data_IF_665257503331
#
_entry.id   IF_665257503331
#
_cell.length_a   1.000
_cell.length_b   1.000
_cell.length_c   1.000
_cell.angle_alpha   90.00
_cell.angle_beta   90.00
_cell.angle_gamma   90.00
#
_symmetry.space_group_name_H-M   'P 1'
#
loop_
_entity.id
_entity.type
_entity.pdbx_description
1 polymer ?
#
# COMPACT_ATOMS: atom_id res chain seq x y z
N UNK A 1 -2.84 -1.50 -12.22
CA UNK A 1 -3.22 -2.02 -11.10
C UNK A 1 -3.95 -0.92 -10.17
N UNK A 2 -5.15 -1.22 -9.86
CA UNK A 2 -5.70 -0.64 -8.04
C UNK A 2 -6.10 -0.94 -7.32
N UNK A 3 -6.08 -0.61 -6.00
CA UNK A 3 -7.13 -1.07 -4.91
C UNK A 3 -8.61 -1.60 -4.96
N UNK A 4 -9.53 -2.42 -4.51
CA UNK A 4 -10.93 -2.15 -5.19
C UNK A 4 -11.56 -1.42 -3.60
N UNK A 5 -10.62 -0.48 -3.36
CA UNK A 5 -11.56 0.24 -2.03
C UNK A 5 -11.97 1.61 -2.95
N UNK A 6 -12.62 2.18 -2.93
CA UNK A 6 -13.78 3.31 -3.80
C UNK A 6 -12.54 3.91 -4.52
N UNK A 7 -11.88 4.47 -3.40
CA UNK A 7 -11.20 5.75 -3.29
C UNK A 7 -10.19 5.75 -4.80
N UNK A 8 -9.70 4.80 -4.39
CA UNK A 8 -8.43 4.72 -5.37
C UNK A 8 -9.08 3.88 -6.55
N UNK A 9 -9.84 3.20 -6.79
CA UNK A 9 -10.64 2.72 -7.70
C UNK A 9 -11.22 4.12 -8.93
N UNK A 10 -11.68 5.07 -7.98
CA UNK A 10 -12.66 6.25 -8.73
C UNK A 10 -11.42 6.82 -9.31
N UNK A 11 -9.96 6.93 -8.72
CA UNK A 11 -8.98 7.30 -9.07
C UNK A 11 -8.36 6.46 -9.98
N UNK A 12 -8.23 5.53 -10.53
CA UNK A 12 -7.70 4.64 -11.39
C UNK A 12 -8.62 4.54 -12.70
N UNK A 13 -9.97 5.02 -12.22
CA UNK A 13 -10.98 4.66 -13.30
C UNK A 13 -10.98 6.19 -13.95
N UNK A 14 -10.57 7.34 -13.35
CA UNK A 14 -9.77 8.75 -14.00
C UNK A 14 -8.75 8.66 -14.88
N UNK A 15 -8.01 7.91 -14.50
CA UNK A 15 -6.66 7.95 -14.92
C UNK A 15 -6.68 7.11 -16.31
N UNK A 16 -7.40 5.78 -16.40
CA UNK A 16 -7.63 4.80 -17.28
C UNK A 16 -8.48 5.86 -18.31
N UNK A 17 -9.39 5.96 -18.00
CA UNK A 17 -10.42 7.14 -19.06
C UNK A 17 -9.59 8.26 -19.67
N UNK A 18 -8.63 9.19 -19.52
CA UNK A 18 -8.07 9.86 -19.89
C UNK A 18 -6.88 9.69 -20.39
N UNK A 19 -6.07 8.37 -20.07
CA UNK A 19 -4.85 7.77 -21.00
C UNK A 19 -5.20 6.79 -21.43
N UNK A 20 -6.29 5.91 -21.72
CA UNK A 20 -6.74 5.11 -22.53
C UNK A 20 -5.97 3.50 -21.89
N UNK A 21 -4.92 3.65 -20.67
CA UNK A 21 -4.38 2.51 -20.24
C UNK A 21 -5.38 1.82 -19.41
N UNK A 22 -5.49 0.26 -19.65
CA UNK A 22 -6.26 -0.38 -19.25
C UNK A 22 -5.79 -0.55 -17.61
N UNK A 23 -7.14 -0.20 -16.66
CA UNK A 23 -7.30 -0.65 -15.51
C UNK A 23 -7.61 -2.11 -14.87
N UNK A 24 -7.35 -2.64 -13.95
CA UNK A 24 -7.36 -4.55 -13.32
C UNK A 24 -7.55 -3.82 -12.06
N UNK A 25 -8.60 -4.34 -11.38
CA UNK A 25 -8.45 -4.32 -9.85
C UNK A 25 -7.35 -5.50 -9.31
N UNK A 26 -6.38 -5.06 -8.50
CA UNK A 26 -5.47 -5.86 -7.26
C UNK A 26 -6.02 -6.23 -6.11
N UNK A 27 -6.22 -7.36 -5.64
CA UNK A 27 -6.90 -7.23 -4.04
C UNK A 27 -5.80 -6.92 -3.03
N UNK A 28 -4.64 -7.35 -3.49
CA UNK A 28 -3.36 -7.30 -2.73
C UNK A 28 -3.40 -5.76 -2.48
N UNK A 29 -3.97 -4.90 -3.10
CA UNK A 29 -3.77 -3.63 -3.14
C UNK A 29 -4.78 -2.59 -2.11
N UNK A 30 -5.51 -3.53 -1.41
CA UNK A 30 -6.35 -3.30 -0.42
C UNK A 30 -5.55 -2.77 0.56
N UNK A 31 -5.90 -1.66 1.10
CA UNK A 31 -5.37 -0.50 2.32
C UNK A 31 -5.30 -1.79 3.24
N UNK A 32 -4.33 -1.84 4.76
CA UNK A 32 -4.26 -2.83 5.81
C UNK A 32 -5.41 -2.63 6.43
N UNK A 33 -5.55 -4.07 7.01
CA UNK A 33 -7.02 -3.52 7.50
C UNK A 33 -6.78 -3.82 8.96
N UNK A 34 -6.76 -2.51 9.83
CA UNK A 34 -6.76 -2.56 11.46
C UNK A 34 -7.64 -2.86 12.27
N UNK A 35 -8.57 -4.30 11.70
CA UNK A 35 -9.07 -4.85 12.50
C UNK A 35 -9.92 -3.67 13.81
N UNK A 36 -9.64 -4.01 14.88
CA UNK A 36 -10.60 -2.98 15.99
C UNK A 36 -10.19 -1.55 16.16
N UNK A 37 -9.16 -1.59 15.34
CA UNK A 37 -8.44 -0.30 15.08
C UNK A 37 -9.00 0.39 13.98
N UNK A 38 -10.17 -0.11 13.61
CA UNK A 38 -11.09 1.00 12.37
C UNK A 38 -11.56 1.62 13.11
N UNK A 39 -11.72 2.68 12.04
CA UNK A 39 -12.81 4.17 12.89
C UNK A 39 -12.56 5.25 13.76
N UNK A 40 -11.04 4.40 14.92
CA UNK A 40 -10.12 4.98 15.98
C UNK A 40 -9.70 6.15 15.30
N UNK A 41 -9.30 7.48 16.16
CA UNK A 41 -8.64 8.49 15.73
C UNK A 41 -7.13 7.68 15.45
N UNK A 42 -6.46 8.21 14.33
CA UNK A 42 -5.00 8.01 13.97
C UNK A 42 -3.75 7.80 15.10
N UNK A 43 -4.41 9.62 15.51
CA UNK A 43 -3.40 10.37 16.61
C UNK A 43 -3.65 9.21 18.14
N UNK A 44 -4.40 8.27 18.73
CA UNK A 44 -4.63 7.81 19.83
C UNK A 44 -3.39 7.04 20.14
N UNK A 45 -3.05 7.51 21.41
CA UNK A 45 -1.62 6.77 21.88
C UNK A 45 -1.67 4.86 21.76
N UNK A 46 -2.94 4.42 22.24
CA UNK A 46 -2.93 2.89 22.27
C UNK A 46 -2.76 2.55 20.74
N UNK A 47 -3.39 2.81 19.64
CA UNK A 47 -3.46 2.82 18.24
C UNK A 47 -2.50 2.60 18.05
N UNK A 48 -0.96 4.16 18.16
CA UNK A 48 0.34 4.02 18.21
C UNK A 48 1.34 3.05 18.14
N UNK A 49 0.82 2.74 19.84
CA UNK A 49 1.25 1.49 20.48
C UNK A 49 1.18 0.30 19.91
N UNK A 50 -0.17 0.08 19.34
CA UNK A 50 -0.28 -1.29 18.40
C UNK A 50 0.58 -1.13 17.45
N UNK A 51 0.55 -0.23 16.53
CA UNK A 51 1.52 -0.28 15.07
C UNK A 51 2.98 -0.38 15.56
N UNK A 52 3.69 -0.66 16.58
CA UNK A 52 4.82 -1.06 17.11
C UNK A 52 5.26 -2.71 16.83
N UNK A 53 3.98 -3.28 16.87
CA UNK A 53 3.82 -4.64 16.91
C UNK A 53 3.83 -4.80 15.27
N UNK A 54 4.97 -5.51 14.77
CA UNK A 54 4.91 -5.38 13.80
C UNK A 54 4.69 -7.01 13.47
N UNK A 55 4.52 -8.33 13.77
CA UNK A 55 4.22 -9.47 13.89
C UNK A 55 2.79 -9.57 14.58
N UNK A 56 2.54 -9.19 15.09
CA UNK A 56 0.86 -8.83 15.67
C UNK A 56 -0.12 -8.71 14.69
N UNK A 57 -1.32 -9.46 14.49
CA UNK A 57 -2.54 -9.08 13.79
C UNK A 57 -3.14 -8.37 15.15
N UNK A 58 -4.02 -7.14 14.37
CA UNK A 58 -4.91 -6.88 15.23
C UNK A 58 -5.76 -7.75 15.15
N UNK A 59 -6.79 -7.53 16.15
CA UNK A 59 -7.99 -8.36 16.57
C UNK A 59 -9.08 -7.82 15.21
N UNK A 60 -9.68 -9.11 14.76
CA UNK A 60 -10.12 -8.69 13.33
C UNK A 60 -9.46 -8.55 11.80
N UNK A 61 -8.14 -8.08 12.26
CA UNK A 61 -6.89 -7.25 11.22
C UNK A 61 -5.99 -7.95 10.60
N UNK A 62 -4.97 -7.67 10.16
CA UNK A 62 -3.72 -7.92 9.75
C UNK A 62 -2.90 -7.58 9.63
N UNK A 63 -1.69 -7.91 10.40
CA UNK A 63 -0.27 -7.64 10.64
C UNK A 63 0.66 -6.86 10.06
N UNK A 64 1.19 -6.24 10.26
CA UNK A 64 2.62 -5.81 9.30
C UNK A 64 3.17 -5.84 8.51
N UNK A 65 3.52 -7.53 9.03
CA UNK A 65 4.70 -8.56 7.78
C UNK A 65 3.36 -9.01 6.99
N UNK A 66 2.37 -9.62 7.37
CA UNK A 66 1.31 -9.89 6.75
C UNK A 66 0.76 -8.97 5.06
N UNK A 67 1.12 -7.89 5.56
CA UNK A 67 0.57 -6.55 4.93
C UNK A 67 1.56 -6.90 3.89
N UNK A 68 3.36 -6.27 4.31
CA UNK A 68 4.24 -6.77 3.59
C UNK A 68 4.45 -7.61 2.87
N UNK A 69 4.17 -9.23 3.26
CA UNK A 69 4.28 -10.25 2.68
C UNK A 69 3.37 -10.06 1.25
N UNK A 70 2.04 -9.78 1.12
CA UNK A 70 1.36 -9.29 0.25
C UNK A 70 1.78 -8.71 -1.00
N UNK A 71 2.31 -7.63 -0.60
CA UNK A 71 3.18 -6.34 -1.32
C UNK A 71 3.89 -6.98 -1.86
N UNK A 72 4.96 -7.41 -1.21
CA UNK A 72 6.18 -8.00 -2.26
C UNK A 72 6.04 -9.15 -3.07
N UNK A 73 4.94 -10.00 -2.90
CA UNK A 73 4.79 -10.99 -3.62
C UNK A 73 4.06 -10.66 -4.98
N UNK A 74 3.25 -9.34 -4.79
CA UNK A 74 2.85 -8.49 -6.29
C UNK A 74 4.16 -7.84 -7.14
N UNK A 75 5.15 -7.02 -6.34
CA UNK A 75 5.83 -6.56 -6.44
C UNK A 75 7.22 -7.39 -7.08
N UNK A 76 7.55 -8.96 -6.55
CA UNK A 76 8.23 -10.08 -7.16
C UNK A 76 7.38 -10.36 -8.41
N UNK A 77 6.18 -10.28 -8.68
CA UNK A 77 5.36 -10.58 -10.00
C UNK A 77 5.47 -9.69 -10.89
N UNK A 78 5.45 -8.30 -10.83
CA UNK A 78 5.67 -7.43 -11.28
C UNK A 78 7.04 -7.16 -12.00
N UNK A 79 8.17 -7.54 -11.17
CA UNK A 79 9.55 -7.28 -11.58
C UNK A 79 9.91 -8.26 -12.60
N UNK A 80 9.19 -9.31 -12.56
CA UNK A 80 9.44 -10.64 -13.93
C UNK A 80 9.13 -10.04 -14.99
N UNK A 81 7.95 -8.99 -15.33
CA UNK A 81 7.44 -8.50 -16.17
C UNK A 81 8.10 -7.09 -16.37
N UNK A 82 8.78 -6.19 -15.31
CA UNK A 82 9.22 -5.09 -15.77
C UNK A 82 10.07 -4.73 -16.92
N UNK A 83 10.83 -5.95 -17.75
CA UNK A 83 11.62 -5.16 -19.26
C UNK A 83 10.64 -4.89 -19.91
N UNK A 84 9.33 -5.44 -19.79
CA UNK A 84 8.43 -5.29 -20.97
C UNK A 84 7.05 -4.25 -20.51
N UNK A 85 7.28 -4.08 -19.31
CA UNK A 85 5.80 -3.17 -19.04
C UNK A 85 6.17 -2.19 -17.98
N UNK A 86 5.54 -1.14 -17.90
CA UNK A 86 5.35 -0.20 -16.63
C UNK A 86 4.12 -0.14 -16.19
N UNK A 87 4.03 -0.60 -14.65
CA UNK A 87 3.00 -0.62 -14.33
C UNK A 87 2.64 0.62 -13.36
N UNK A 88 1.46 1.01 -13.28
CA UNK A 88 0.70 2.02 -12.25
C UNK A 88 0.04 1.44 -11.00
N UNK A 89 0.41 1.27 -9.89
CA UNK A 89 -0.16 1.17 -8.93
C UNK A 89 -1.14 2.21 -7.95
N UNK A 90 -2.36 2.47 -7.96
CA UNK A 90 -3.18 3.14 -7.38
C UNK A 90 -3.66 2.19 -5.93
N UNK A 91 -3.04 2.93 -5.07
CA UNK A 91 -3.21 2.19 -3.51
C UNK A 91 -3.48 3.38 -2.41
N UNK A 92 -2.93 3.19 -1.35
CA UNK A 92 -3.17 4.06 -0.18
C UNK A 92 -1.94 4.64 0.62
N UNK A 93 -1.78 5.25 1.47
CA UNK A 93 -0.57 5.28 2.11
C UNK A 93 0.10 3.95 2.49
N UNK A 94 -0.44 3.21 3.55
CA UNK A 94 -0.15 2.07 3.94
C UNK A 94 0.91 1.21 3.12
N UNK A 95 0.01 1.27 2.17
CA UNK A 95 0.29 0.87 1.06
C UNK A 95 2.31 1.17 -0.03
N UNK A 96 2.23 2.45 0.26
CA UNK A 96 3.10 3.31 -0.58
C UNK A 96 4.27 2.84 0.37
N UNK A 97 4.27 2.91 2.19
CA UNK A 97 5.07 3.07 2.72
C UNK A 97 5.71 0.77 2.77
N UNK A 98 4.92 0.98 2.29
CA UNK A 98 5.46 -1.14 2.45
C UNK A 98 5.86 -1.25 0.68
N UNK A 99 5.34 -0.81 -0.01
CA UNK A 99 6.03 -0.71 -1.60
C UNK A 99 8.04 0.42 -1.25
N UNK A 100 8.01 1.70 -0.39
CA UNK A 100 9.25 2.21 -0.54
C UNK A 100 10.16 1.36 -0.03
N UNK A 101 9.42 0.25 1.41
CA UNK A 101 10.64 -0.57 1.95
C UNK A 101 11.06 -2.16 1.13
N UNK A 102 10.63 -2.10 -0.17
CA UNK A 102 10.51 -2.99 -0.83
C UNK A 102 11.72 -2.35 -2.26
N UNK A 103 12.00 -1.43 -2.04
CA UNK A 103 13.31 -0.79 -2.95
C UNK A 103 14.23 0.55 -2.24
N UNK A 104 14.37 0.01 -1.13
CA UNK A 104 15.46 0.77 0.06
C UNK A 104 14.92 0.87 1.66
N UNK A 105 16.23 0.53 2.05
CA UNK A 105 16.39 0.20 3.97
C UNK A 105 15.86 1.17 4.37
N UNK A 106 15.12 0.96 5.46
CA UNK A 106 14.48 2.03 6.16
C UNK A 106 14.51 1.35 7.73
N UNK A 107 14.87 2.37 8.63
CA UNK A 107 14.85 2.06 10.27
C UNK A 107 13.14 2.34 10.12
N UNK A 108 12.63 1.51 11.40
CA UNK A 108 11.91 1.68 11.73
C UNK A 108 11.04 3.03 12.31
N UNK A 109 11.83 3.81 12.10
CA UNK A 109 11.42 5.32 12.55
C UNK A 109 11.49 6.06 11.13
N UNK A 110 12.31 6.27 10.21
CA UNK A 110 11.96 5.79 8.39
C UNK A 110 10.71 5.37 8.40
N UNK A 111 10.26 4.39 8.42
CA UNK A 111 9.12 3.45 7.68
C UNK A 111 7.79 4.23 8.61
N UNK A 112 7.68 4.62 10.06
CA UNK A 112 6.95 4.96 10.80
C UNK A 112 6.33 6.61 10.18
N UNK A 113 7.60 7.38 10.04
CA UNK A 113 7.40 8.61 9.28
C UNK A 113 7.19 8.80 8.04
N UNK A 114 7.60 7.91 6.91
CA UNK A 114 7.24 7.63 5.45
C UNK A 114 5.63 7.50 5.05
N UNK A 115 5.42 8.75 4.12
CA UNK A 115 4.13 8.73 3.85
C UNK A 115 3.76 9.96 2.46
N UNK A 116 3.04 9.52 1.75
CA UNK A 116 2.64 10.70 0.38
C UNK A 116 1.69 11.04 0.20
N UNK A 117 1.90 12.39 -0.11
CA UNK A 117 0.21 13.37 0.13
C UNK A 117 -1.10 12.64 -0.98
N UNK A 118 -1.71 12.90 -0.91
CA UNK A 118 -2.60 12.48 -1.83
C UNK A 118 -2.41 12.97 -3.15
N UNK A 119 -2.97 12.25 -3.95
CA UNK A 119 -2.76 12.40 -5.70
C UNK A 119 -0.93 12.11 -6.34
N UNK A 120 -0.09 11.90 -4.76
CA UNK A 120 0.97 12.11 -5.77
C UNK A 120 1.68 10.99 -5.83
N UNK A 121 2.42 11.03 -7.29
CA UNK A 121 3.04 10.10 -8.04
C UNK A 121 4.55 9.92 -7.70
N UNK A 122 4.55 8.41 -7.15
CA UNK A 122 6.46 8.09 -7.00
C UNK A 122 6.65 7.01 -7.79
N UNK A 123 8.00 7.28 -8.47
CA UNK A 123 8.20 6.27 -9.73
C UNK A 123 9.61 5.35 -8.43
N UNK A 124 9.34 4.16 -8.71
CA UNK A 124 10.19 3.32 -8.78
C UNK A 124 10.88 2.28 -10.13
N UNK A 125 11.92 2.00 -9.63
CA UNK A 125 12.72 1.69 -11.11
C UNK A 125 13.85 -0.23 -10.26
N UNK A 126 13.25 -1.03 -10.87
CA UNK A 126 13.78 -2.54 -10.13
C UNK A 126 15.33 -2.58 -10.88
#
# INVERSE_FOLDING_TARGET
LYSPLMRAADTAKHISGITGIPAREELRLKEQNFGIWESTPRGGEDFKKAKQSFACSYEGGESMLRLAQRIYNLLDEIKDKSDEKTYILVAHNGIARVVQSYFYDMTNEEYAAFGVKNCAVVRYDF
#
